data_IF_407750277705
#
_entry.id   IF_407750277705
#
_cell.length_a   1.000
_cell.length_b   1.000
_cell.length_c   1.000
_cell.angle_alpha   90.00
_cell.angle_beta   90.00
_cell.angle_gamma   90.00
#
_symmetry.space_group_name_H-M   'P 1'
#
loop_
_entity.id
_entity.type
_entity.pdbx_description
1 polymer ?
#
# COMPACT_ATOMS: atom_id res chain seq x y z
N UNK A 1 -8.79 -19.46 -5.19
CA UNK A 1 -8.18 -18.74 -3.82
C UNK A 1 -8.67 -17.04 -4.85
N UNK A 2 -8.98 -16.29 -4.42
CA UNK A 2 -9.62 -14.99 -4.88
C UNK A 2 -9.57 -13.92 -3.82
N UNK A 3 -8.58 -13.24 -4.41
CA UNK A 3 -8.13 -11.82 -3.81
C UNK A 3 -8.38 -10.64 -4.46
N UNK A 4 -9.36 -9.83 -4.31
CA UNK A 4 -9.53 -8.10 -4.67
C UNK A 4 -8.88 -7.64 -4.85
N UNK A 5 -8.93 -6.77 -5.98
CA UNK A 5 -8.06 -5.53 -6.00
C UNK A 5 -9.07 -4.31 -6.52
N UNK A 6 -9.21 -3.52 -5.13
CA UNK A 6 -10.25 -2.52 -5.83
C UNK A 6 -9.18 -1.06 -6.53
N UNK A 7 -9.49 -1.13 -7.81
CA UNK A 7 -8.63 0.83 -8.38
C UNK A 7 -9.94 1.74 -8.37
N UNK A 8 -9.44 2.34 -7.47
CA UNK A 8 -10.57 4.09 -7.19
C UNK A 8 -10.13 5.27 -7.60
N UNK A 9 -10.99 6.05 -8.47
CA UNK A 9 -10.62 7.17 -8.80
C UNK A 9 -11.07 8.67 -7.61
N UNK A 10 -10.23 9.20 -7.22
CA UNK A 10 -10.12 10.91 -6.96
C UNK A 10 -8.85 11.44 -6.58
N UNK A 11 -8.72 12.76 -6.43
CA UNK A 11 -8.07 13.59 -6.42
C UNK A 11 -6.99 13.89 -5.26
N UNK A 12 -6.00 13.58 -4.90
CA UNK A 12 -5.26 14.11 -3.23
C UNK A 12 -5.54 12.84 -2.25
N UNK A 13 -4.81 12.39 -1.47
CA UNK A 13 -5.64 11.35 -0.43
C UNK A 13 -5.83 10.03 -0.39
N UNK A 14 -5.96 9.33 -1.27
CA UNK A 14 -6.75 8.18 -1.75
C UNK A 14 -6.56 6.83 -1.07
N UNK A 15 -5.54 6.19 -0.62
CA UNK A 15 -5.31 4.95 0.19
C UNK A 15 -6.52 4.94 1.31
N UNK A 16 -6.69 5.87 2.16
CA UNK A 16 -7.48 5.88 3.29
C UNK A 16 -8.86 5.88 3.31
N UNK A 17 -9.39 6.66 1.70
CA UNK A 17 -10.81 6.37 1.88
C UNK A 17 -11.57 5.03 1.17
N UNK A 18 -10.67 4.08 0.43
CA UNK A 18 -11.29 2.95 0.23
C UNK A 18 -10.84 2.03 1.31
N UNK A 19 -10.01 2.25 2.10
CA UNK A 19 -10.10 1.60 3.70
C UNK A 19 -11.27 2.90 4.88
N UNK A 20 -11.87 3.51 4.35
CA UNK A 20 -13.02 3.90 5.04
C UNK A 20 -14.46 3.45 4.36
N UNK A 21 -14.82 3.20 3.54
CA UNK A 21 -15.47 2.09 2.68
C UNK A 21 -16.13 0.98 3.27
N UNK A 22 -14.88 0.77 3.96
CA UNK A 22 -15.17 -0.75 4.88
C UNK A 22 -15.94 -0.69 6.01
N UNK A 23 -16.75 -1.37 6.48
CA UNK A 23 -17.92 -1.58 7.52
C UNK A 23 -16.97 -1.40 8.40
N UNK A 24 -17.89 -0.55 9.22
CA UNK A 24 -16.69 0.16 10.49
C UNK A 24 -16.82 -1.19 11.67
N UNK A 25 -18.10 -1.63 11.74
CA UNK A 25 -17.96 -2.99 12.75
C UNK A 25 -16.94 -4.06 12.27
N UNK A 26 -16.73 -4.09 10.99
CA UNK A 26 -15.65 -5.06 10.95
C UNK A 26 -14.32 -4.71 10.56
N UNK A 27 -13.96 -3.21 11.34
CA UNK A 27 -12.46 -2.81 10.96
C UNK A 27 -12.09 -3.56 12.46
N UNK A 28 -12.82 -3.68 13.28
CA UNK A 28 -11.97 -4.07 14.90
C UNK A 28 -11.30 -5.41 14.75
N UNK A 29 -11.60 -6.28 13.91
CA UNK A 29 -11.30 -7.71 13.37
C UNK A 29 -9.94 -7.65 12.60
N UNK A 30 -10.01 -6.90 11.41
CA UNK A 30 -8.82 -6.90 10.36
C UNK A 30 -7.36 -6.13 10.43
N UNK A 31 -6.53 -6.43 9.90
CA UNK A 31 -4.96 -6.09 9.53
C UNK A 31 -4.85 -5.53 8.98
N UNK A 32 -3.79 -4.22 8.78
CA UNK A 32 -3.76 -3.34 7.36
C UNK A 32 -2.12 -3.89 7.49
N UNK A 33 -1.71 -3.70 6.13
CA UNK A 33 0.17 -3.62 6.15
C UNK A 33 -0.16 -2.59 5.28
N UNK A 34 1.32 -1.43 5.35
CA UNK A 34 1.41 -0.58 4.96
C UNK A 34 2.74 -0.59 4.53
N UNK A 35 3.20 -1.39 3.36
CA UNK A 35 4.59 -1.41 2.80
C UNK A 35 5.06 0.75 2.27
N UNK A 36 6.38 0.50 2.61
CA UNK A 36 6.87 1.71 1.95
C UNK A 36 6.08 3.09 2.66
N UNK A 37 5.99 2.80 4.07
CA UNK A 37 4.99 3.86 4.83
C UNK A 37 5.39 5.21 4.64
N UNK A 38 7.24 5.45 4.28
CA UNK A 38 7.72 6.87 4.35
C UNK A 38 7.51 7.26 5.55
N UNK A 39 7.27 8.77 5.96
CA UNK A 39 7.30 9.54 6.86
C UNK A 39 6.21 9.31 8.13
N UNK A 40 5.22 7.61 7.38
CA UNK A 40 4.06 7.40 8.86
C UNK A 40 3.09 8.23 8.31
N UNK A 41 2.88 9.37 7.84
CA UNK A 41 1.76 10.02 8.20
C UNK A 41 0.51 9.16 7.87
N UNK A 42 0.55 8.06 6.61
CA UNK A 42 -0.65 7.18 6.77
C UNK A 42 -0.78 6.15 7.13
N UNK A 43 0.50 5.67 7.72
CA UNK A 43 0.57 4.68 8.50
C UNK A 43 0.04 4.87 9.90
N UNK A 44 -0.08 6.26 10.31
CA UNK A 44 -0.97 6.86 11.54
C UNK A 44 -2.68 6.73 11.38
N UNK A 45 -2.73 7.23 10.24
CA UNK A 45 -4.60 7.41 9.87
C UNK A 45 -4.91 6.61 9.86
N UNK A 46 -4.88 5.26 9.38
CA UNK A 46 -5.08 3.95 9.35
C UNK A 46 -5.67 3.34 10.55
N UNK A 47 -4.73 3.23 11.69
CA UNK A 47 -5.69 3.09 13.15
C UNK A 47 -6.21 3.56 13.57
N UNK A 48 -6.70 5.00 13.60
CA UNK A 48 -7.68 5.79 13.39
C UNK A 48 -8.83 5.37 13.25
N UNK A 49 -8.75 4.71 11.92
CA UNK A 49 -10.10 4.27 11.55
C UNK A 49 -11.18 3.17 12.22
N UNK A 50 -10.18 2.54 12.88
CA UNK A 50 -10.50 1.28 14.03
C UNK A 50 -10.28 -0.11 13.50
N UNK A 51 -9.27 0.21 12.86
CA UNK A 51 -8.64 -1.51 12.64
C UNK A 51 -7.70 -2.17 14.04
N UNK A 52 -7.88 -3.50 13.63
CA UNK A 52 -7.05 -4.32 14.57
C UNK A 52 -5.49 -4.21 14.70
N UNK A 53 -5.12 -3.62 13.67
CA UNK A 53 -3.82 -3.66 13.60
C UNK A 53 -3.45 -3.13 12.38
N UNK A 54 -2.08 -1.86 12.41
CA UNK A 54 -1.49 -1.57 11.20
C UNK A 54 -0.10 -1.64 11.30
N UNK A 55 0.43 -2.42 10.26
CA UNK A 55 1.66 -2.38 10.52
C UNK A 55 2.19 -2.14 8.75
N UNK A 56 3.39 -0.46 9.51
CA UNK A 56 4.03 0.55 8.64
C UNK A 56 5.19 -0.42 8.64
N UNK A 57 5.31 -0.54 7.24
CA UNK A 57 6.78 -1.12 6.85
C UNK A 57 8.06 0.14 5.87
N UNK A 58 9.29 0.30 6.38
CA UNK A 58 9.83 0.67 6.22
C UNK A 58 11.48 0.40 5.70
N UNK A 59 11.83 0.52 4.85
CA UNK A 59 13.58 0.32 4.77
C UNK A 59 14.86 0.90 5.69
N UNK A 60 14.79 2.71 5.85
CA UNK A 60 15.65 3.09 6.20
C UNK A 60 15.45 4.18 7.08
N UNK A 61 15.95 3.96 8.70
CA UNK A 61 15.39 4.95 9.93
C UNK A 61 15.78 6.37 9.37
N UNK A 62 16.58 6.36 8.52
CA UNK A 62 16.93 8.15 8.03
C UNK A 62 15.88 8.68 7.20
N UNK A 63 14.72 8.30 7.45
CA UNK A 63 13.63 9.03 6.83
C UNK A 63 12.91 9.36 8.10
N UNK A 64 12.99 8.26 9.06
CA UNK A 64 12.30 8.26 10.29
C UNK A 64 12.50 9.13 11.38
N UNK A 65 13.73 9.38 11.99
CA UNK A 65 13.81 10.37 13.33
C UNK A 65 14.10 11.50 12.78
N UNK A 66 14.95 12.12 11.87
CA UNK A 66 15.11 13.70 11.15
C UNK A 66 13.67 14.34 10.93
N UNK A 67 12.81 13.23 10.02
CA UNK A 67 11.73 14.13 9.71
C UNK A 67 10.47 13.51 10.27
N UNK A 68 10.48 12.56 11.34
CA UNK A 68 9.42 13.23 12.48
C UNK A 68 9.49 14.27 13.77
N UNK A 69 11.00 15.13 13.31
CA UNK A 69 11.07 16.36 13.79
C UNK A 69 11.67 17.11 13.31
N UNK A 70 11.68 17.13 12.31
CA UNK A 70 11.83 18.46 11.24
C UNK A 70 10.02 19.09 11.71
N UNK A 71 10.25 20.40 12.26
CA UNK A 71 9.49 21.09 12.22
C UNK A 71 9.00 22.16 11.10
N UNK A 72 9.28 20.72 9.74
CA UNK A 72 8.45 21.77 8.24
C UNK A 72 7.11 21.50 8.99
N UNK A 73 6.35 22.82 8.39
CA UNK A 73 4.85 22.67 8.66
C UNK A 73 4.20 21.63 8.32
N UNK A 74 4.14 20.32 8.43
CA UNK A 74 4.03 19.18 7.82
C UNK A 74 2.53 18.29 8.20
N UNK A 75 2.61 18.57 9.34
CA UNK A 75 1.55 18.33 10.77
C UNK A 75 0.29 18.98 11.10
N UNK A 76 -0.22 19.09 10.51
CA UNK A 76 -1.51 20.22 10.91
C UNK A 76 -2.06 19.44 12.26
N UNK A 77 -2.00 18.09 12.28
CA UNK A 77 -2.34 17.22 13.72
C UNK A 77 -1.12 16.57 14.63
N UNK A 78 -1.14 16.52 15.69
CA UNK A 78 -0.06 15.64 16.31
C UNK A 78 -0.69 14.35 15.88
N UNK A 79 0.49 13.48 16.28
CA UNK A 79 0.53 12.37 16.21
C UNK A 79 -0.04 11.46 17.09
N UNK A 80 -1.54 11.02 17.22
CA UNK A 80 -1.62 10.09 18.49
C UNK A 80 -1.16 8.61 18.04
N UNK A 81 -0.08 8.15 19.23
CA UNK A 81 0.33 6.35 19.22
C UNK A 81 -0.72 6.03 19.03
N UNK A 82 -1.76 5.36 18.44
CA UNK A 82 -2.50 4.18 18.78
C UNK A 82 -1.64 3.16 18.88
N UNK A 83 -2.04 2.07 19.96
CA UNK A 83 -1.77 0.86 20.03
C UNK A 83 -1.95 -0.11 18.62
N UNK A 84 -2.83 0.29 18.13
CA UNK A 84 -3.08 -0.19 16.95
C UNK A 84 -1.92 -0.41 15.43
N UNK A 85 -1.33 0.33 16.00
CA UNK A 85 -0.03 0.70 15.04
C UNK A 85 1.42 0.41 15.50
N UNK A 86 1.64 -0.63 14.48
CA UNK A 86 3.31 -1.38 14.85
C UNK A 86 4.07 -0.41 13.85
N UNK A 87 4.89 0.44 13.82
CA UNK A 87 6.56 0.46 12.93
C UNK A 87 7.57 -0.80 12.68
N UNK A 88 7.92 -1.12 11.66
CA UNK A 88 8.47 -2.06 11.19
C UNK A 88 9.66 -1.31 10.54
N UNK A 89 11.12 -1.34 10.91
CA UNK A 89 12.15 -0.75 10.50
C UNK A 89 12.83 -2.59 9.54
N UNK A 90 12.27 -2.86 8.30
CA UNK A 90 12.98 -4.36 7.28
C UNK A 90 12.47 -3.55 5.92
N UNK A 91 13.14 -4.53 5.27
CA UNK A 91 13.19 -5.13 3.54
C UNK A 91 11.79 -5.70 4.02
N UNK A 92 10.90 -4.92 2.81
CA UNK A 92 9.09 -5.27 2.82
C UNK A 92 9.70 -6.82 1.81
N UNK A 93 10.15 -7.12 1.40
CA UNK A 93 10.53 -8.63 1.30
C UNK A 93 11.38 -9.61 1.83
N UNK A 94 11.32 -9.41 3.15
CA UNK A 94 12.10 -10.16 4.12
C UNK A 94 11.17 -10.60 5.20
N UNK A 95 9.73 -9.64 4.68
CA UNK A 95 8.75 -10.18 5.72
C UNK A 95 7.78 -11.47 5.87
N UNK A 96 8.08 -11.97 6.91
CA UNK A 96 7.78 -13.54 6.79
C UNK A 96 5.98 -13.99 6.17
N UNK A 97 6.05 -14.53 5.07
CA UNK A 97 4.72 -15.05 4.82
C UNK A 97 4.13 -15.76 5.52
N UNK A 98 2.68 -16.10 5.84
CA UNK A 98 1.96 -17.25 6.42
C UNK A 98 2.59 -18.48 5.96
N UNK A 99 2.26 -19.39 6.68
CA UNK A 99 2.63 -20.86 5.90
C UNK A 99 0.91 -20.97 5.24
N UNK A 100 1.65 -21.48 3.78
CA UNK A 100 0.54 -22.31 3.18
C UNK A 100 -0.33 -23.34 3.99
N UNK A 101 -1.61 -23.10 3.97
CA UNK A 101 -2.82 -23.69 4.86
C UNK A 101 -3.12 -25.25 4.44
N UNK A 102 -2.40 -26.08 5.98
CA UNK A 102 -2.22 -27.37 6.02
C UNK A 102 -3.43 -27.84 5.74
N UNK A 103 -5.03 -27.09 5.94
CA UNK A 103 -5.71 -27.79 5.99
C UNK A 103 -6.71 -26.73 5.48
N UNK A 104 -7.49 -27.31 4.52
CA UNK A 104 -8.34 -26.03 3.84
C UNK A 104 -9.64 -25.15 4.72
N UNK A 105 -9.85 -25.74 5.80
CA UNK A 105 -11.12 -25.35 6.65
C UNK A 105 -10.33 -24.53 8.23
N UNK A 106 -9.07 -24.07 8.50
CA UNK A 106 -8.37 -23.59 8.92
C UNK A 106 -8.22 -21.88 8.59
N UNK A 107 -8.20 -21.04 9.90
CA UNK A 107 -7.94 -19.47 9.39
C UNK A 107 -6.97 -19.01 8.76
N UNK A 108 -6.37 -18.70 7.69
CA UNK A 108 -5.17 -18.96 7.30
C UNK A 108 -4.41 -17.50 7.85
N UNK A 109 -3.26 -17.59 8.40
CA UNK A 109 -3.21 -16.59 9.09
C UNK A 109 -2.38 -15.42 7.70
N UNK A 110 -2.95 -14.53 7.97
CA UNK A 110 -2.17 -12.87 6.55
C UNK A 110 -3.10 -11.55 7.31
N UNK A 111 -3.09 -10.40 6.20
CA UNK A 111 -3.25 -9.34 6.26
C UNK A 111 -4.70 -9.41 5.40
N UNK A 112 -5.69 -8.42 5.97
CA UNK A 112 -6.60 -8.70 5.49
C UNK A 112 -6.57 -6.64 4.03
N UNK A 113 -5.54 -6.31 4.11
CA UNK A 113 -5.85 -5.03 3.38
C UNK A 113 -3.88 -4.93 3.44
N UNK A 114 -3.09 -4.68 2.26
CA UNK A 114 -2.27 -4.68 1.99
C UNK A 114 -2.55 -3.11 1.04
N UNK A 115 -1.51 -1.89 1.39
CA UNK A 115 -1.91 -0.82 0.87
C UNK A 115 -0.88 -0.29 0.65
N UNK A 116 -0.18 -0.27 -0.80
CA UNK A 116 1.35 0.14 -0.84
C UNK A 116 1.37 1.78 -1.76
N UNK A 117 1.75 2.56 -2.16
CA UNK A 117 1.69 4.09 -2.45
C UNK A 117 3.25 4.64 -2.89
N UNK A 118 3.23 4.99 -3.84
CA UNK A 118 4.34 5.17 -4.51
C UNK A 118 5.53 4.62 -4.33
N UNK A 119 4.78 3.07 -4.18
CA UNK A 119 6.16 2.08 -3.84
C UNK A 119 6.56 0.72 -4.69
N UNK A 120 5.47 0.37 -5.58
CA UNK A 120 5.90 -0.73 -6.18
C UNK A 120 6.64 -0.14 -7.25
N UNK A 121 6.91 0.88 -8.20
CA UNK A 121 8.08 1.47 -9.00
C UNK A 121 9.03 1.92 -8.55
N UNK A 122 9.31 1.40 -7.05
CA UNK A 122 10.79 1.49 -6.11
C UNK A 122 10.62 0.10 -5.95
N UNK A 123 10.51 -0.68 -6.27
CA UNK A 123 11.32 -2.40 -6.67
C UNK A 123 12.03 -3.15 -7.28
N UNK A 124 13.22 -3.68 -6.15
CA UNK A 124 13.82 -4.18 -7.29
C UNK A 124 13.84 -5.08 -8.85
N UNK A 125 12.90 -6.07 -8.22
CA UNK A 125 12.10 -7.42 -9.10
C UNK A 125 10.81 -6.78 -8.48
N UNK A 126 9.70 -6.00 -9.41
CA UNK A 126 8.23 -5.90 -9.55
C UNK A 126 7.51 -7.18 -9.65
N UNK A 127 7.88 -8.08 -10.13
CA UNK A 127 7.52 -9.79 -9.74
C UNK A 127 7.86 -10.67 -8.71
N UNK A 128 8.50 -10.13 -7.97
CA UNK A 128 8.55 -10.60 -6.92
C UNK A 128 7.62 -9.78 -5.52
N UNK A 129 7.81 -8.42 -5.93
CA UNK A 129 7.26 -7.79 -4.89
C UNK A 129 5.64 -7.92 -5.25
N UNK A 130 5.34 -8.50 -6.27
CA UNK A 130 3.58 -8.51 -6.60
C UNK A 130 3.47 -10.44 -5.78
N UNK A 131 4.31 -10.98 -6.49
CA UNK A 131 4.30 -11.94 -5.43
C UNK A 131 4.62 -12.53 -3.86
N UNK A 132 5.40 -11.67 -3.43
CA UNK A 132 5.39 -11.20 -2.14
C UNK A 132 4.23 -10.80 -1.50
N UNK A 133 3.41 -9.66 -1.89
CA UNK A 133 2.04 -9.16 -1.17
C UNK A 133 1.08 -10.01 -1.72
N UNK A 134 1.00 -11.26 -2.27
CA UNK A 134 0.18 -11.58 -2.77
C UNK A 134 0.06 -12.80 -1.37
N UNK A 135 0.98 -13.39 -1.64
CA UNK A 135 1.48 -14.29 -0.46
C UNK A 135 1.12 -13.36 1.18
N UNK A 136 1.40 -12.30 1.55
CA UNK A 136 1.19 -11.90 2.60
C UNK A 136 -0.37 -11.34 2.98
N UNK A 137 -1.13 -12.07 1.77
CA UNK A 137 -2.70 -11.33 1.73
C UNK A 137 -3.06 -12.96 2.30
N UNK A 138 -4.26 -12.62 3.94
CA UNK A 138 -5.03 -14.04 3.52
C UNK A 138 -5.99 -14.16 2.20
N UNK A 139 -6.45 -14.88 2.07
CA UNK A 139 -7.48 -15.80 0.82
C UNK A 139 -8.86 -14.25 1.34
N UNK A 140 -8.75 -14.01 0.38
CA UNK A 140 -10.07 -12.98 -0.13
C UNK A 140 -9.70 -11.73 0.63
N UNK A 141 -8.24 -11.31 1.23
CA UNK A 141 -8.07 -9.93 0.88
C UNK A 141 -7.80 -8.95 -0.26
N UNK A 142 -7.28 -7.69 0.48
CA UNK A 142 -7.28 -6.76 -1.05
C UNK A 142 -6.36 -5.99 -0.82
N UNK A 143 -5.83 -5.77 -1.94
CA UNK A 143 -4.71 -4.96 -1.93
C UNK A 143 -5.01 -3.94 -3.06
N UNK A 144 -4.94 -2.94 -2.49
CA UNK A 144 -4.85 -0.92 -3.31
C UNK A 144 -3.65 -0.78 -3.12
N UNK A 145 -3.47 0.08 -4.54
CA UNK A 145 -2.36 0.78 -4.94
C UNK A 145 -2.34 1.97 -5.47
N UNK A 146 -2.54 2.80 -4.78
CA UNK A 146 -2.17 4.22 -5.60
C UNK A 146 -1.10 4.40 -5.70
N UNK A 147 -0.61 4.74 -7.11
CA UNK A 147 0.39 4.83 -7.32
C UNK A 147 0.89 4.84 -8.85
N UNK A 148 1.75 5.56 -9.25
CA UNK A 148 2.54 5.35 -10.71
C UNK A 148 3.32 4.77 -11.05
N UNK A 149 3.48 4.01 -12.04
CA UNK A 149 4.87 3.32 -12.51
C UNK A 149 5.56 3.73 -13.39
N UNK A 150 6.63 5.07 -12.39
CA UNK A 150 7.52 5.70 -12.71
C UNK A 150 9.04 4.72 -12.41
N UNK A 151 9.38 3.80 -13.12
CA UNK A 151 10.53 2.96 -12.93
C UNK A 151 11.70 3.39 -13.08
N UNK A 152 12.05 5.19 -13.31
CA UNK A 152 13.12 5.74 -14.07
C UNK A 152 14.07 5.93 -12.58
N UNK A 153 14.99 5.66 -12.93
CA UNK A 153 15.95 6.20 -11.73
C UNK A 153 15.96 7.51 -12.04
N UNK A 154 15.55 8.39 -12.24
CA UNK A 154 15.72 9.66 -12.20
C UNK A 154 14.00 9.81 -11.00
N UNK A 155 13.28 8.86 -10.49
CA UNK A 155 12.07 8.70 -10.18
C UNK A 155 13.03 7.75 -8.32
N UNK A 156 14.13 7.79 -8.51
CA UNK A 156 14.26 6.88 -7.33
C UNK A 156 13.82 5.54 -7.80
N UNK A 157 13.35 4.93 -9.03
CA UNK A 157 13.23 3.24 -8.72
C UNK A 157 14.77 2.67 -9.52
N UNK A 158 14.52 1.45 -8.91
CA UNK A 158 16.01 0.38 -8.56
C UNK A 158 15.13 -0.81 -9.84
N UNK A 159 14.25 -0.85 -10.28
CA UNK A 159 14.13 -1.95 -10.73
C UNK A 159 15.02 -2.09 -12.47
N UNK A 160 15.36 -3.52 -12.49
CA UNK A 160 15.95 -3.80 -13.80
C UNK A 160 14.72 -4.32 -14.67
N UNK A 161 13.74 -4.12 -14.05
CA UNK A 161 12.77 -4.42 -15.26
C UNK A 161 11.59 -3.31 -15.47
N UNK A 162 11.42 -2.47 -16.29
CA UNK A 162 10.23 -1.69 -17.06
C UNK A 162 9.45 -2.52 -17.16
N UNK A 163 7.98 -2.54 -16.29
CA UNK A 163 7.24 -2.94 -17.14
C UNK A 163 5.63 -1.93 -17.10
N UNK A 164 5.01 -2.14 -18.59
CA UNK A 164 4.00 -1.56 -18.68
C UNK A 164 2.70 -1.62 -17.72
N UNK A 165 1.99 -1.01 -17.80
CA UNK A 165 0.52 -1.08 -16.61
C UNK A 165 -0.19 -2.49 -17.46
N UNK A 166 -0.53 -2.76 -18.73
CA UNK A 166 -0.78 -3.71 -19.00
C UNK A 166 -0.37 -5.13 -18.58
N UNK A 167 0.84 -5.00 -18.79
CA UNK A 167 1.67 -6.01 -18.16
C UNK A 167 1.50 -6.39 -16.81
N UNK A 168 1.64 -5.51 -15.87
CA UNK A 168 1.76 -5.39 -14.46
C UNK A 168 -0.26 -6.23 -14.05
N UNK A 169 -0.79 -5.56 -14.74
CA UNK A 169 -2.22 -5.94 -14.41
C UNK A 169 -2.35 -8.07 -14.90
N UNK A 170 -1.77 -8.13 -16.00
CA UNK A 170 -1.74 -9.24 -16.76
C UNK A 170 -1.22 -10.36 -15.54
N UNK A 171 0.02 -9.82 -15.27
CA UNK A 171 0.65 -10.60 -14.20
C UNK A 171 0.44 -11.23 -12.60
N UNK A 172 -0.43 -9.85 -12.52
CA UNK A 172 -1.92 -9.89 -11.08
C UNK A 172 -2.25 -10.73 -11.37
N UNK A 173 -3.18 -10.62 -12.60
CA UNK A 173 -4.34 -12.00 -12.84
C UNK A 173 -3.95 -13.06 -12.64
N UNK A 174 -2.63 -13.50 -13.11
CA UNK A 174 -2.42 -14.59 -13.58
C UNK A 174 -1.45 -15.20 -11.96
N UNK A 175 -1.14 -14.44 -11.24
CA UNK A 175 -1.03 -14.80 -9.03
C UNK A 175 -2.10 -14.92 -9.07
N UNK A 176 -3.22 -14.61 -9.44
CA UNK A 176 -4.41 -14.80 -8.95
C UNK A 176 -5.52 -14.11 -8.24
N UNK A 177 -5.19 -13.00 -8.41
CA UNK A 177 -5.76 -11.20 -8.10
C UNK A 177 -7.05 -11.59 -8.91
N UNK A 178 -7.81 -10.62 -8.85
CA UNK A 178 -9.15 -10.27 -9.33
C UNK A 178 -9.25 -8.99 -9.05
N UNK A 179 -9.29 -8.32 -10.07
CA UNK A 179 -9.38 -6.92 -10.27
C UNK A 179 -11.12 -6.59 -10.63
N UNK A 180 -11.32 -5.84 -9.47
CA UNK A 180 -12.60 -5.14 -9.37
C UNK A 180 -13.06 -4.15 -10.87
N UNK A 181 -13.94 -4.34 -11.03
CA UNK A 181 -14.22 -3.43 -12.58
C UNK A 181 -14.71 -2.33 -12.03
N UNK A 182 -13.88 -1.24 -13.13
CA UNK A 182 -14.21 0.19 -12.89
C UNK A 182 -15.87 0.42 -12.92
N UNK A 183 -16.28 1.11 -12.42
CA UNK A 183 -17.14 1.83 -12.26
C UNK A 183 -18.04 2.64 -13.58
N UNK A 184 -17.09 2.74 -14.23
CA UNK A 184 -17.67 3.63 -15.61
C UNK A 184 -16.66 2.61 -16.47
N UNK A 185 -16.51 1.80 -16.48
CA UNK A 185 -16.41 0.49 -17.72
C UNK A 185 -15.05 1.07 -18.48
N UNK A 186 -13.95 1.60 -18.24
CA UNK A 186 -12.53 1.79 -18.47
C UNK A 186 -11.77 1.00 -17.46
N UNK A 187 -11.33 -0.36 -17.99
CA UNK A 187 -10.36 -0.98 -17.11
C UNK A 187 -9.38 -0.35 -16.52
N UNK A 188 -8.70 1.15 -16.65
CA UNK A 188 -7.62 1.27 -16.02
C UNK A 188 -8.46 3.13 -15.72
N UNK A 189 -7.99 3.97 -14.34
CA UNK A 189 -8.20 5.30 -14.60
C UNK A 189 -7.09 6.23 -14.19
N UNK A 190 -6.16 6.47 -15.40
CA UNK A 190 -5.31 7.70 -15.16
C UNK A 190 -5.91 8.76 -13.64
N UNK A 191 -5.28 8.77 -12.68
CA UNK A 191 -5.86 9.95 -11.65
C UNK A 191 -4.42 10.98 -11.92
N UNK A 192 -4.56 12.56 -11.91
CA UNK A 192 -3.59 13.20 -11.70
C UNK A 192 -2.98 13.25 -10.18
N UNK A 193 -1.98 13.06 -10.00
CA UNK A 193 -1.43 13.09 -8.46
C UNK A 193 -0.30 13.49 -8.55
N UNK A 194 0.03 14.74 -7.93
CA UNK A 194 1.06 15.43 -7.44
C UNK A 194 1.76 14.74 -5.95
N UNK A 195 3.42 14.59 -6.51
CA UNK A 195 4.16 13.97 -5.16
C UNK A 195 5.14 15.04 -5.06
N UNK A 196 5.31 15.78 -3.67
CA UNK A 196 5.83 16.73 -3.03
C UNK A 196 5.69 18.53 -3.64
N UNK A 197 4.30 18.57 -4.56
CA UNK A 197 3.64 19.63 -5.12
C UNK A 197 4.07 20.47 -4.32
N UNK A 198 4.69 21.96 -4.71
CA UNK A 198 5.05 23.20 -4.34
C UNK A 198 3.59 23.94 -5.00
N UNK A 199 2.97 24.22 -4.64
CA UNK A 199 1.57 25.38 -4.91
C UNK A 199 2.18 26.54 -5.44
N UNK A 200 3.25 26.92 -5.09
CA UNK A 200 4.21 27.95 -5.90
C UNK A 200 4.84 28.33 -6.70
N UNK A 201 5.37 27.01 -7.16
CA UNK A 201 6.27 26.25 -8.64
C UNK A 201 5.39 26.88 -9.40
N UNK A 202 5.99 27.36 -10.24
CA UNK A 202 5.83 27.81 -12.09
C UNK A 202 5.58 26.53 -12.61
N UNK A 203 6.19 25.00 -12.71
CA UNK A 203 6.05 24.21 -13.43
C UNK A 203 5.26 23.47 -12.83
N UNK A 204 4.00 22.96 -12.87
CA UNK A 204 3.51 21.40 -12.35
C UNK A 204 3.47 20.55 -13.63
#
# INVERSE_FOLDING_TARGET
MRVRESLKHYIRDWSVDVLRAVDIDARAGQRVLVPGAGLGRRGWEIPELGFLETTAVELSFLMNLEALFRSIRLLDVVPRLSSALKLLEADFLTLKTPPAPIIDFLPVPGHDFIVTLFFIDISLSILTTLEHIYYLLRPGGTWINPGPLLWTAASGGQSKLELRLQVVLQTVEELGFIIDPPEDGQRTTTVECEYTGDAQAMMR
#
